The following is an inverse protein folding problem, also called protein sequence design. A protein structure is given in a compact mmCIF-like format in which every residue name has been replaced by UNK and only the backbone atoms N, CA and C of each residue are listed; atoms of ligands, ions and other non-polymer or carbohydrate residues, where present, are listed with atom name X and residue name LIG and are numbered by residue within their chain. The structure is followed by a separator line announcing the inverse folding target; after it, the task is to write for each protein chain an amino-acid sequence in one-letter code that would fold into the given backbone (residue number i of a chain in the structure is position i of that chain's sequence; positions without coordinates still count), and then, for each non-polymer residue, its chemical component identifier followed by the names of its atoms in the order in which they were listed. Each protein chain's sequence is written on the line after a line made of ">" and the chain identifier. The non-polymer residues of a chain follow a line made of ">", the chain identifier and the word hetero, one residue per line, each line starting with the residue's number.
data_IF_312199240965
#
_entry.id   IF_312199240965
#
_cell.length_a   1.000
_cell.length_b   1.000
_cell.length_c   1.000
_cell.angle_alpha   90.00
_cell.angle_beta   90.00
_cell.angle_gamma   90.00
#
_symmetry.space_group_name_H-M   'P 1'
#
loop_
_entity.id
_entity.type
_entity.pdbx_description
1 polymer ?
#
# COMPACT_ATOMS: atom_id res chain seq x y z
N UNK A 1 -32.70 4.38 2.38
CA UNK A 1 -31.65 3.33 2.95
C UNK A 1 -30.08 3.59 2.26
N UNK A 2 -29.18 3.71 3.00
CA UNK A 2 -27.98 3.47 2.36
C UNK A 2 -27.41 2.09 2.50
N UNK A 3 -26.78 2.50 1.40
CA UNK A 3 -25.82 1.14 1.23
C UNK A 3 -24.57 1.23 0.51
N UNK A 4 -22.89 0.77 1.15
CA UNK A 4 -21.89 1.04 0.82
C UNK A 4 -20.97 0.04 -0.11
N UNK A 5 -20.65 -0.30 -1.15
CA UNK A 5 -19.97 -1.44 -1.28
C UNK A 5 -18.39 -1.12 -1.88
N UNK A 6 -17.73 -1.88 -1.08
CA UNK A 6 -16.35 -1.98 -0.51
C UNK A 6 -15.12 -3.20 -1.06
N UNK A 7 -14.32 -2.80 -1.87
CA UNK A 7 -13.53 -3.54 -2.32
C UNK A 7 -12.20 -3.39 -1.62
N UNK A 8 -12.19 -4.43 -1.25
CA UNK A 8 -10.43 -5.38 -0.60
C UNK A 8 -9.81 -6.11 -1.17
N UNK A 9 -8.90 -5.71 -1.63
CA UNK A 9 -7.30 -6.77 -1.82
C UNK A 9 -6.96 -8.27 -0.55
N UNK A 10 -7.19 -9.03 -0.98
CA UNK A 10 -6.78 -9.78 0.16
C UNK A 10 -5.48 -10.42 0.65
N UNK A 11 -4.99 -9.44 2.24
CA UNK A 11 -3.85 -10.03 2.65
C UNK A 11 -4.02 -11.07 3.78
N UNK A 12 -3.19 -11.88 3.69
CA UNK A 12 -3.20 -13.25 4.23
C UNK A 12 -2.50 -12.26 5.89
N UNK A 13 -3.52 -13.54 6.57
CA UNK A 13 -3.42 -13.16 8.13
C UNK A 13 -2.38 -14.19 8.83
N UNK A 14 -1.67 -14.29 9.30
CA UNK A 14 -0.89 -15.40 9.94
C UNK A 14 -1.36 -15.20 11.11
N UNK A 15 -1.87 -16.45 11.48
CA UNK A 15 -1.85 -15.99 13.37
C UNK A 15 -0.71 -17.23 13.88
N UNK A 16 -0.09 -17.03 14.32
CA UNK A 16 1.16 -16.89 15.12
C UNK A 16 1.06 -17.03 16.97
N UNK A 17 0.29 -18.35 16.66
CA UNK A 17 0.17 -19.02 18.60
C UNK A 17 1.14 -19.27 19.36
N UNK A 18 1.49 -18.52 20.31
CA UNK A 18 2.47 -18.97 21.45
C UNK A 18 2.38 -19.52 22.40
N UNK A 19 2.48 -20.86 22.63
CA UNK A 19 2.12 -21.42 23.45
C UNK A 19 3.37 -21.82 24.55
N UNK A 20 3.24 -21.61 26.15
CA UNK A 20 4.06 -21.97 27.12
C UNK A 20 5.20 -20.60 27.32
N UNK A 21 4.41 -20.11 28.80
CA UNK A 21 5.25 -19.92 30.10
C UNK A 21 4.60 -18.86 31.38
N UNK A 22 3.82 -20.03 32.28
CA UNK A 22 3.21 -19.32 33.39
C UNK A 22 4.01 -20.14 34.23
N UNK A 23 4.00 -19.89 35.96
CA UNK A 23 2.88 -19.82 36.32
C UNK A 23 3.01 -18.75 37.69
N UNK A 24 2.30 -18.11 38.15
CA UNK A 24 1.58 -17.21 39.61
C UNK A 24 0.05 -17.31 39.59
N UNK A 25 -0.59 -18.37 39.97
CA UNK A 25 -1.49 -18.36 41.25
C UNK A 25 -2.70 -17.20 40.78
N UNK A 26 -3.88 -17.84 41.00
CA UNK A 26 -4.88 -18.11 41.82
C UNK A 26 -6.66 -18.50 41.21
N UNK A 27 -6.73 -19.06 42.06
CA UNK A 27 -8.62 -19.33 42.15
C UNK A 27 -9.29 -20.08 41.26
N UNK A 28 -9.92 -20.98 41.05
CA UNK A 28 -11.22 -21.43 40.60
C UNK A 28 -12.08 -20.59 41.14
N UNK A 29 -13.17 -20.84 39.90
CA UNK A 29 -14.68 -21.37 40.05
C UNK A 29 -15.06 -21.00 38.67
N UNK A 30 -16.04 -22.20 38.41
CA UNK A 30 -16.42 -22.35 37.02
C UNK A 30 -18.29 -20.90 36.80
N UNK A 31 -18.03 -20.66 35.81
CA UNK A 31 -19.18 -20.03 35.84
C UNK A 31 -20.02 -19.97 34.20
N UNK A 32 -20.45 -20.51 33.99
CA UNK A 32 -21.46 -20.82 32.74
C UNK A 32 -21.74 -19.34 32.16
N UNK A 33 -21.20 -18.78 30.71
CA UNK A 33 -22.12 -17.83 30.42
C UNK A 33 -22.76 -18.07 29.84
N UNK A 34 -24.51 -18.04 29.68
CA UNK A 34 -24.95 -17.85 28.80
C UNK A 34 -25.21 -16.04 28.54
N UNK A 35 -25.86 -15.95 27.30
CA UNK A 35 -25.81 -14.51 26.40
C UNK A 35 -25.58 -13.06 26.93
N UNK A 36 -25.28 -11.74 27.38
CA UNK A 36 -25.40 -10.71 27.93
C UNK A 36 -24.28 -9.80 27.54
N UNK A 37 -24.35 -8.84 26.51
CA UNK A 37 -23.49 -7.78 26.23
C UNK A 37 -23.67 -6.98 26.79
N UNK A 38 -23.85 -6.72 28.34
CA UNK A 38 -23.01 -5.21 28.84
C UNK A 38 -22.22 -4.95 29.36
N UNK A 39 -21.59 -3.69 28.52
CA UNK A 39 -20.36 -3.84 28.89
C UNK A 39 -19.26 -2.77 28.22
N UNK A 40 -19.89 -2.24 27.21
CA UNK A 40 -19.33 -0.76 26.38
C UNK A 40 -20.25 0.15 26.92
N UNK A 41 -19.30 1.79 26.89
CA UNK A 41 -19.90 2.81 27.42
C UNK A 41 -20.73 3.16 26.56
N UNK A 42 -22.32 3.68 27.27
CA UNK A 42 -23.35 4.25 26.32
C UNK A 42 -23.18 5.88 25.75
N UNK A 43 -22.11 5.54 24.93
CA UNK A 43 -22.00 6.60 23.61
C UNK A 43 -22.95 6.33 22.24
N UNK A 44 -23.89 5.68 22.93
CA UNK A 44 -25.03 5.41 21.73
C UNK A 44 -26.11 6.33 22.36
N UNK A 45 -26.83 7.65 21.91
CA UNK A 45 -27.91 8.69 22.21
C UNK A 45 -28.93 7.81 21.46
N UNK A 46 -29.69 7.18 21.58
CA UNK A 46 -30.94 6.27 20.82
C UNK A 46 -31.97 8.14 19.58
N UNK A 47 -31.57 8.87 20.14
CA UNK A 47 -32.42 9.76 19.07
C UNK A 47 -31.39 9.76 17.88
N UNK A 48 -30.40 9.65 17.70
CA UNK A 48 -29.18 9.12 16.48
C UNK A 48 -30.01 7.78 15.04
N UNK A 49 -30.59 8.53 14.61
CA UNK A 49 -31.81 7.73 13.49
C UNK A 49 -30.52 7.22 12.50
N UNK A 50 -30.52 5.95 12.76
CA UNK A 50 -29.74 4.74 11.69
C UNK A 50 -30.02 4.68 10.73
N UNK A 51 -29.20 5.47 9.67
CA UNK A 51 -29.45 5.46 8.14
C UNK A 51 -29.71 4.11 7.33
N UNK A 52 -29.78 3.26 7.68
CA UNK A 52 -29.95 1.59 7.52
C UNK A 52 -28.95 1.17 6.40
N UNK A 53 -27.80 1.63 7.32
CA UNK A 53 -26.69 1.39 6.14
C UNK A 53 -26.33 -0.32 5.91
N UNK A 54 -26.07 -0.84 4.85
CA UNK A 54 -25.24 -1.65 4.87
C UNK A 54 -24.31 -1.66 4.09
N UNK A 55 -23.02 -2.80 4.46
CA UNK A 55 -21.82 -3.13 3.69
C UNK A 55 -21.69 -4.30 3.27
N UNK A 56 -21.23 -4.28 2.18
CA UNK A 56 -21.09 -5.49 0.78
C UNK A 56 -19.45 -4.68 0.36
N UNK A 57 -18.87 -6.70 -0.16
CA UNK A 57 -17.60 -6.72 -0.14
C UNK A 57 -17.41 -7.34 -1.95
N UNK A 58 -16.95 -6.45 -2.61
CA UNK A 58 -17.04 -6.80 -3.89
C UNK A 58 -16.13 -8.03 -4.34
N UNK A 59 -16.50 -8.89 -4.92
CA UNK A 59 -15.89 -10.07 -4.97
C UNK A 59 -16.27 -11.65 -3.90
N UNK A 60 -16.60 -11.03 -2.82
CA UNK A 60 -17.61 -12.25 -1.80
C UNK A 60 -18.75 -12.30 -2.42
N UNK A 61 -19.20 -13.90 -2.67
CA UNK A 61 -20.05 -14.75 -3.78
C UNK A 61 -21.15 -14.22 -2.87
N UNK A 62 -21.29 -14.19 -1.68
CA UNK A 62 -22.29 -14.20 -0.77
C UNK A 62 -22.84 -12.78 -0.28
N UNK A 63 -21.90 -12.05 -0.48
CA UNK A 63 -21.94 -10.10 -0.66
C UNK A 63 -22.70 -9.87 -1.99
N UNK A 64 -22.02 -9.97 -3.28
CA UNK A 64 -22.27 -10.14 -5.03
C UNK A 64 -24.16 -10.59 -4.94
N UNK A 65 -24.09 -11.86 -4.65
CA UNK A 65 -25.64 -12.30 -4.39
C UNK A 65 -26.48 -11.55 -3.45
N UNK A 66 -26.75 -11.38 -2.70
CA UNK A 66 -27.74 -10.15 -1.76
C UNK A 66 -27.14 -9.27 -2.23
N UNK A 67 -26.14 -8.03 -2.57
CA UNK A 67 -26.67 -7.24 -3.20
C UNK A 67 -27.61 -7.04 -4.67
N UNK A 68 -27.01 -7.85 -5.24
CA UNK A 68 -27.82 -8.76 -6.74
C UNK A 68 -29.53 -8.64 -6.38
N UNK A 69 -29.49 -9.67 -5.46
CA UNK A 69 -31.37 -9.43 -5.11
C UNK A 69 -31.89 -8.54 -4.52
N UNK A 70 -31.17 -7.39 -3.80
CA UNK A 70 -31.29 -6.62 -3.34
C UNK A 70 -31.46 -5.26 -4.61
N UNK A 71 -31.04 -4.47 -5.10
CA UNK A 71 -30.51 -3.77 -6.51
C UNK A 71 -31.92 -4.48 -7.46
N UNK A 72 -32.64 -5.78 -7.42
CA UNK A 72 -33.62 -6.02 -8.18
C UNK A 72 -34.75 -5.87 -7.62
N UNK A 73 -35.04 -5.63 -6.15
CA UNK A 73 -36.09 -5.77 -5.59
C UNK A 73 -36.88 -4.35 -6.10
N UNK A 74 -36.15 -3.01 -6.37
CA UNK A 74 -36.43 -1.75 -6.49
C UNK A 74 -35.71 -1.21 -7.57
N UNK A 75 -35.65 -1.49 -8.57
CA UNK A 75 -34.65 -0.73 -9.44
C UNK A 75 -35.00 0.59 -10.06
N UNK A 76 -36.58 1.08 -9.83
CA UNK A 76 -36.72 2.42 -10.00
C UNK A 76 -36.12 3.27 -9.01
N UNK A 77 -36.57 2.66 -7.84
CA UNK A 77 -36.26 3.53 -6.74
C UNK A 77 -34.64 3.35 -6.36
N UNK A 78 -34.03 2.76 -6.78
CA UNK A 78 -32.48 2.66 -6.80
C UNK A 78 -31.47 3.72 -7.66
N UNK A 79 -30.53 4.11 -7.06
CA UNK A 79 -29.72 5.16 -7.90
C UNK A 79 -28.05 4.43 -7.05
N UNK A 80 -26.76 4.72 -8.22
CA UNK A 80 -25.51 4.50 -8.24
C UNK A 80 -25.07 5.92 -8.09
N UNK A 81 -24.43 6.48 -7.08
CA UNK A 81 -23.70 7.41 -7.52
C UNK A 81 -22.60 7.13 -7.34
N UNK A 82 -22.31 7.21 -8.99
CA UNK A 82 -21.13 7.18 -9.74
C UNK A 82 -21.16 8.31 -11.45
N UNK A 83 -20.47 8.74 -11.48
CA UNK A 83 -20.03 10.20 -12.49
C UNK A 83 -20.01 9.53 -13.64
N UNK A 84 -20.83 8.78 -14.80
CA UNK A 84 -21.06 8.11 -16.02
C UNK A 84 -21.56 8.64 -17.50
N UNK A 85 -21.23 8.65 -18.18
CA UNK A 85 -21.97 9.70 -19.40
C UNK A 85 -23.08 9.63 -19.40
N UNK A 86 -23.91 9.00 -18.96
CA UNK A 86 -25.88 8.99 -18.57
C UNK A 86 -25.77 9.68 -17.16
N UNK A 87 -24.72 9.97 -16.21
CA UNK A 87 -25.34 10.25 -14.59
C UNK A 87 -26.33 11.36 -14.87
N UNK A 88 -27.25 11.04 -14.19
CA UNK A 88 -28.40 12.62 -13.72
C UNK A 88 -27.50 13.46 -12.48
N UNK A 89 -27.52 14.74 -12.74
CA UNK A 89 -27.06 15.64 -11.27
C UNK A 89 -28.45 15.19 -10.28
N UNK A 90 -27.76 14.67 -9.42
CA UNK A 90 -28.52 14.48 -7.73
C UNK A 90 -29.55 15.52 -7.65
N UNK A 91 -29.46 16.95 -8.35
CA UNK A 91 -30.30 18.01 -8.11
C UNK A 91 -31.42 17.52 -8.66
N UNK A 92 -31.48 17.06 -9.87
CA UNK A 92 -32.47 16.71 -10.92
C UNK A 92 -33.10 15.66 -10.44
N UNK A 93 -32.59 14.79 -9.49
CA UNK A 93 -33.17 13.44 -9.63
C UNK A 93 -34.51 13.75 -7.97
N UNK A 94 -33.86 14.92 -7.70
CA UNK A 94 -34.99 15.29 -6.34
C UNK A 94 -36.35 15.95 -7.11
N UNK A 95 -35.70 17.01 -8.29
CA UNK A 95 -37.22 17.61 -9.03
C UNK A 95 -37.70 16.57 -9.29
N UNK A 96 -37.67 15.24 -9.72
CA UNK A 96 -38.23 14.22 -9.60
C UNK A 96 -39.35 13.78 -9.30
N UNK A 97 -38.97 14.24 -7.80
CA UNK A 97 -39.14 13.38 -6.53
C UNK A 97 -40.88 13.58 -6.18
N UNK A 98 -41.91 14.54 -6.99
CA UNK A 98 -43.40 14.78 -6.95
C UNK A 98 -43.84 13.63 -7.88
N UNK A 99 -43.22 12.83 -8.77
CA UNK A 99 -43.39 11.61 -9.62
C UNK A 99 -42.73 10.65 -9.25
N UNK A 100 -43.67 9.38 -9.30
CA UNK A 100 -43.59 8.09 -8.96
C UNK A 100 -42.66 7.84 -10.10
N UNK A 101 -41.27 7.15 -9.72
CA UNK A 101 -40.21 6.58 -8.54
C UNK A 101 -39.34 7.53 -8.22
N UNK A 102 -39.72 7.96 -6.73
CA UNK A 102 -38.39 8.70 -5.81
C UNK A 102 -37.60 7.65 -5.29
N UNK A 103 -36.46 8.46 -5.51
CA UNK A 103 -35.37 7.57 -5.37
C UNK A 103 -35.41 7.14 -3.54
N UNK A 104 -35.34 5.80 -3.40
CA UNK A 104 -35.99 5.20 -2.14
C UNK A 104 -33.87 4.44 -1.32
N UNK A 105 -33.23 4.44 -2.35
CA UNK A 105 -31.98 3.40 -1.99
C UNK A 105 -30.58 4.14 -3.23
N UNK A 106 -29.09 4.72 -2.45
CA UNK A 106 -28.38 4.70 -3.12
C UNK A 106 -27.59 3.76 -3.16
N UNK A 107 -26.63 3.44 -4.07
CA UNK A 107 -25.28 2.72 -3.84
C UNK A 107 -23.81 3.10 -3.96
N UNK A 108 -23.37 2.83 -2.97
CA UNK A 108 -22.07 4.30 -2.76
C UNK A 108 -20.69 3.30 -3.52
N UNK A 109 -20.30 3.45 -4.23
CA UNK A 109 -18.84 2.47 -4.79
C UNK A 109 -17.90 3.09 -3.69
N UNK A 110 -17.28 2.62 -3.12
CA UNK A 110 -15.96 3.23 -2.43
C UNK A 110 -14.85 1.79 -2.62
N UNK A 111 -13.86 2.69 -3.03
CA UNK A 111 -12.28 2.49 -3.59
C UNK A 111 -11.72 3.31 -4.30
N UNK A 112 -10.58 2.79 -4.91
CA UNK A 112 -10.04 3.60 -6.09
C UNK A 112 -10.68 3.69 -6.98
N UNK A 113 -10.50 5.00 -7.68
CA UNK A 113 -11.45 5.24 -9.17
C UNK A 113 -10.76 3.96 -10.42
N UNK A 114 -9.93 3.09 -10.32
CA UNK A 114 -10.10 1.49 -10.99
C UNK A 114 -11.25 0.89 -10.78
N UNK A 115 -11.00 0.58 -9.51
CA UNK A 115 -11.61 -0.20 -8.74
C UNK A 115 -13.49 -0.08 -8.86
N UNK A 116 -13.60 1.16 -8.87
CA UNK A 116 -15.21 1.83 -8.69
C UNK A 116 -15.75 1.54 -10.03
N UNK A 117 -14.80 2.15 -11.29
CA UNK A 117 -14.74 1.45 -12.45
C UNK A 117 -15.53 -0.10 -12.83
N UNK A 118 -14.78 -0.69 -12.30
CA UNK A 118 -15.06 -2.09 -12.52
C UNK A 118 -16.12 -2.66 -11.61
N UNK A 119 -16.55 -1.59 -10.51
CA UNK A 119 -17.95 -2.17 -9.85
C UNK A 119 -18.97 -1.98 -10.13
N UNK A 120 -18.71 -0.89 -11.34
CA UNK A 120 -19.92 -0.17 -11.91
C UNK A 120 -19.80 -0.67 -13.07
N UNK A 121 -19.08 -1.44 -13.83
CA UNK A 121 -19.63 -2.26 -14.87
C UNK A 121 -20.02 -3.93 -14.41
N UNK A 122 -20.00 -4.12 -13.19
CA UNK A 122 -20.86 -5.42 -12.37
C UNK A 122 -22.25 -5.39 -12.24
N UNK A 123 -22.64 -4.04 -11.96
CA UNK A 123 -23.82 -3.27 -11.59
C UNK A 123 -24.59 -3.54 -13.00
N UNK A 124 -25.59 -3.35 -12.85
CA UNK A 124 -26.83 -3.59 -13.89
C UNK A 124 -26.90 -2.44 -14.43
N UNK A 125 -26.93 -2.24 -15.89
CA UNK A 125 -26.76 -1.13 -16.85
C UNK A 125 -28.62 -0.11 -16.57
N UNK A 126 -29.38 -1.26 -16.43
CA UNK A 126 -30.80 -0.25 -15.92
C UNK A 126 -30.73 0.39 -15.13
N UNK A 127 -29.88 0.29 -13.70
CA UNK A 127 -29.85 1.12 -12.51
C UNK A 127 -29.30 3.01 -13.05
N UNK A 128 -30.44 3.47 -13.04
CA UNK A 128 -29.91 4.87 -12.89
C UNK A 128 -28.37 5.78 -12.20
N UNK A 129 -27.73 6.40 -12.67
CA UNK A 129 -26.64 6.65 -12.37
C UNK A 129 -26.64 7.55 -11.89
N UNK A 130 -26.36 8.65 -10.84
CA UNK A 130 -26.44 9.52 -10.18
C UNK A 130 -24.56 10.54 -10.41
N UNK A 131 -24.34 12.08 -10.54
CA UNK A 131 -23.16 12.30 -9.66
C UNK A 131 -23.54 13.68 -9.20
N UNK A 132 -22.67 14.15 -8.36
CA UNK A 132 -22.89 15.36 -7.49
C UNK A 132 -21.77 16.62 -7.90
N UNK A 133 -22.61 18.18 -7.58
CA UNK A 133 -21.89 19.15 -8.05
C UNK A 133 -20.87 19.47 -6.73
N UNK A 134 -19.90 18.80 -6.70
CA UNK A 134 -18.92 18.83 -5.13
C UNK A 134 -17.11 18.71 -5.83
N UNK A 135 -17.01 19.91 -5.15
CA UNK A 135 -15.54 20.22 -4.71
C UNK A 135 -14.78 19.17 -3.76
N UNK A 136 -13.35 19.04 -4.15
CA UNK A 136 -12.09 18.68 -3.13
C UNK A 136 -12.25 20.08 -2.16
N UNK A 137 -12.01 21.22 -2.31
CA UNK A 137 -11.60 22.19 -1.33
C UNK A 137 -13.09 22.25 -0.58
N UNK A 138 -14.18 22.01 -0.57
CA UNK A 138 -15.64 21.82 -0.08
C UNK A 138 -15.65 20.59 1.14
N UNK A 139 -15.16 19.60 0.97
CA UNK A 139 -15.13 18.53 1.61
C UNK A 139 -13.55 18.03 2.18
N UNK A 140 -12.71 18.70 1.71
CA UNK A 140 -11.13 18.44 1.97
C UNK A 140 -10.89 17.43 1.04
N UNK A 141 -9.56 16.28 1.33
CA UNK A 141 -9.41 15.51 0.43
C UNK A 141 -8.45 14.77 0.92
N UNK A 142 -8.43 13.54 1.39
CA UNK A 142 -7.24 12.43 1.89
C UNK A 142 -6.32 12.26 1.19
N UNK A 143 -6.25 12.34 -0.56
CA UNK A 143 -5.40 12.26 -1.57
C UNK A 143 -5.05 12.96 -2.39
N UNK A 144 -3.51 13.74 -3.12
CA UNK A 144 -3.83 14.36 -3.77
C UNK A 144 -3.57 13.29 -5.04
N UNK A 145 -4.54 14.01 -5.80
CA UNK A 145 -4.54 13.91 -7.31
C UNK A 145 -4.31 14.69 -8.19
N UNK A 146 -3.18 14.55 -8.64
CA UNK A 146 -2.46 16.36 -9.53
C UNK A 146 -3.65 16.33 -10.58
N UNK A 147 -3.54 17.37 -11.19
CA UNK A 147 -4.82 18.17 -12.27
C UNK A 147 -6.10 17.16 -12.62
N UNK A 148 -6.54 17.04 -12.06
CA UNK A 148 -8.14 16.82 -11.51
C UNK A 148 -8.69 17.27 -10.46
N UNK A 149 -9.51 18.23 -11.09
CA UNK A 149 -10.27 19.01 -9.43
C UNK A 149 -11.30 18.50 -9.36
N UNK A 150 -12.20 17.63 -10.29
CA UNK A 150 -13.82 17.10 -10.25
C UNK A 150 -13.57 15.80 -9.63
N UNK A 151 -12.66 15.68 -8.52
CA UNK A 151 -12.85 14.45 -8.06
C UNK A 151 -12.53 14.60 -5.85
N UNK A 152 -13.99 13.86 -5.41
CA UNK A 152 -14.15 13.88 -4.43
C UNK A 152 -13.75 12.84 -3.66
N UNK A 153 -13.69 12.77 -2.51
CA UNK A 153 -13.51 11.72 -1.90
C UNK A 153 -15.32 10.86 -1.25
N UNK A 154 -15.13 9.61 -1.26
CA UNK A 154 -16.77 8.73 -1.28
C UNK A 154 -17.74 9.45 -0.29
N UNK A 155 -16.77 9.99 1.09
CA UNK A 155 -17.75 10.38 1.91
C UNK A 155 -18.37 11.90 1.74
N UNK A 156 -17.23 12.78 0.92
CA UNK A 156 -17.50 14.07 0.59
C UNK A 156 -18.74 14.21 -0.85
N UNK A 157 -18.93 13.11 -1.34
CA UNK A 157 -19.51 12.58 -2.95
C UNK A 157 -21.13 12.66 -2.21
N UNK A 158 -20.86 11.60 -0.91
CA UNK A 158 -21.82 10.98 0.14
C UNK A 158 -23.17 12.55 0.90
N UNK A 159 -21.89 13.05 1.48
CA UNK A 159 -22.26 14.65 1.87
C UNK A 159 -23.53 14.92 0.88
N UNK A 160 -22.72 15.93 -0.23
CA UNK A 160 -22.94 16.23 -1.35
C UNK A 160 -24.58 15.82 -2.13
N UNK A 161 -24.38 14.58 -2.21
CA UNK A 161 -25.92 13.79 -2.75
C UNK A 161 -27.02 14.04 -1.76
N UNK A 162 -26.62 13.42 -0.51
CA UNK A 162 -27.61 14.21 0.38
C UNK A 162 -28.40 15.53 0.57
N UNK A 163 -27.25 16.67 0.29
CA UNK A 163 -27.56 17.78 -0.22
C UNK A 163 -28.66 18.18 -1.04
N UNK A 164 -28.11 17.49 -2.18
CA UNK A 164 -28.81 17.40 -3.43
C UNK A 164 -29.96 16.97 -3.50
N UNK A 165 -30.11 15.74 -2.93
CA UNK A 165 -31.71 14.92 -2.81
C UNK A 165 -32.53 15.27 -1.71
N UNK A 166 -32.26 16.74 -1.44
CA UNK A 166 -33.00 17.72 -0.22
C UNK A 166 -33.38 16.77 0.99
N UNK A 167 -32.17 16.27 1.75
CA UNK A 167 -33.03 15.49 2.98
C UNK A 167 -32.61 16.37 3.96
N UNK A 168 -32.91 15.70 4.68
CA UNK A 168 -33.44 17.13 6.62
C UNK A 168 -31.99 17.68 6.28
N UNK A 169 -32.02 18.90 6.29
CA UNK A 169 -30.87 20.11 6.65
C UNK A 169 -29.80 19.48 8.05
N UNK A 170 -30.82 19.57 9.31
CA UNK A 170 -29.73 19.04 10.47
C UNK A 170 -28.62 17.77 10.17
N UNK A 171 -29.92 16.79 9.89
CA UNK A 171 -29.04 15.92 9.19
C UNK A 171 -27.75 15.55 8.45
N UNK A 172 -27.86 16.24 7.00
CA UNK A 172 -27.01 16.47 6.45
C UNK A 172 -25.68 17.46 7.05
N UNK A 173 -26.19 18.50 7.79
CA UNK A 173 -25.13 18.96 8.74
C UNK A 173 -24.47 18.35 9.39
N UNK A 174 -25.06 17.38 10.58
CA UNK A 174 -24.35 16.30 11.28
C UNK A 174 -23.44 15.56 10.64
N UNK A 175 -23.59 15.09 9.60
CA UNK A 175 -22.85 14.24 8.65
C UNK A 175 -21.55 15.03 8.12
N UNK A 176 -22.00 15.93 7.98
CA UNK A 176 -21.28 17.34 7.41
C UNK A 176 -20.16 17.53 8.26
N UNK A 177 -20.64 18.09 9.18
CA UNK A 177 -19.66 18.40 10.65
C UNK A 177 -19.01 17.13 10.97
N UNK A 178 -19.47 15.82 11.29
CA UNK A 178 -18.67 14.15 11.28
C UNK A 178 -17.50 13.90 10.64
N UNK A 179 -17.68 14.44 9.09
CA UNK A 179 -16.94 14.32 8.17
C UNK A 179 -15.32 15.42 8.30
N UNK A 180 -16.20 16.46 8.81
CA UNK A 180 -14.76 17.48 9.34
C UNK A 180 -13.95 17.37 10.11
N UNK A 181 -14.73 16.99 11.43
CA UNK A 181 -13.99 16.54 12.36
C UNK A 181 -12.97 15.18 11.94
N UNK A 182 -13.58 14.25 11.55
CA UNK A 182 -12.55 13.35 10.74
C UNK A 182 -11.59 13.75 9.98
N UNK A 183 -11.78 14.46 9.22
CA UNK A 183 -10.50 15.13 8.21
C UNK A 183 -9.52 15.60 8.91
N UNK A 184 -9.91 16.45 9.94
CA UNK A 184 -8.96 17.40 11.13
C UNK A 184 -8.37 16.74 11.76
N UNK A 185 -9.05 15.06 12.51
CA UNK A 185 -8.02 14.11 13.31
C UNK A 185 -7.12 13.70 12.09
N UNK A 186 -7.73 13.43 11.04
CA UNK A 186 -6.75 12.29 9.97
C UNK A 186 -5.54 13.72 9.51
N UNK A 187 -5.91 14.35 9.48
CA UNK A 187 -4.78 15.66 9.20
C UNK A 187 -3.67 16.19 10.15
N UNK A 188 -4.19 16.10 11.34
CA UNK A 188 -3.31 16.14 12.43
C UNK A 188 -2.62 15.10 12.51
N UNK A 189 -2.71 13.48 12.35
CA UNK A 189 -2.12 12.55 12.76
C UNK A 189 -1.56 12.40 11.49
N UNK A 190 -1.58 12.54 10.09
CA UNK A 190 -0.76 13.24 9.31
C UNK A 190 0.63 14.35 9.57
N UNK A 191 0.47 15.43 9.97
CA UNK A 191 0.99 16.30 10.60
C UNK A 191 1.82 15.37 11.75
N UNK A 192 1.48 14.98 12.99
CA UNK A 192 2.41 14.10 13.94
C UNK A 192 3.32 13.21 13.09
N UNK A 193 3.07 12.25 12.48
CA UNK A 193 3.57 11.42 11.62
C UNK A 193 5.25 11.59 10.48
N UNK A 194 4.35 12.91 9.99
CA UNK A 194 5.55 14.04 9.34
C UNK A 194 6.72 14.58 10.50
N UNK A 195 5.84 15.28 11.75
CA UNK A 195 6.85 16.03 12.59
C UNK A 195 7.99 14.91 13.29
N UNK A 196 7.14 13.91 13.70
CA UNK A 196 7.92 12.69 14.14
C UNK A 196 8.88 12.28 12.96
N UNK A 197 8.84 12.30 11.76
CA UNK A 197 9.27 12.13 10.68
C UNK A 197 11.04 12.93 10.30
N UNK A 198 10.60 14.04 10.67
CA UNK A 198 11.09 15.82 10.65
C UNK A 198 11.78 15.33 11.57
N UNK A 199 11.66 15.18 13.06
CA UNK A 199 12.50 15.12 14.65
C UNK A 199 13.19 13.83 14.19
N UNK A 200 13.03 12.99 13.84
CA UNK A 200 13.82 11.81 13.69
C UNK A 200 14.96 12.06 12.95
N UNK A 201 15.05 12.79 11.70
CA UNK A 201 15.75 13.50 10.57
C UNK A 201 16.52 14.72 11.31
N UNK A 202 15.98 15.33 12.28
CA UNK A 202 16.91 16.60 12.72
C UNK A 202 18.34 16.31 13.34
N UNK A 203 18.72 15.13 14.28
CA UNK A 203 19.75 14.71 14.56
C UNK A 203 20.93 14.39 13.62
N UNK A 204 20.05 13.82 12.37
CA UNK A 204 20.77 13.81 10.83
C UNK A 204 21.45 14.99 10.20
N UNK A 205 20.45 15.98 10.12
CA UNK A 205 20.62 17.39 9.95
C UNK A 205 21.61 18.01 10.99
N UNK A 206 21.07 18.25 12.31
CA UNK A 206 22.39 18.54 12.86
C UNK A 206 24.27 18.13 12.50
N UNK A 207 24.35 16.68 12.60
CA UNK A 207 25.36 16.47 12.33
C UNK A 207 26.13 16.97 11.55
N UNK A 208 25.59 17.08 10.26
CA UNK A 208 26.12 17.65 8.87
C UNK A 208 26.33 19.08 9.11
N UNK A 209 25.28 20.08 10.09
CA UNK A 209 25.90 20.87 10.26
C UNK A 209 26.66 21.82 11.23
N UNK A 210 26.91 20.70 11.95
CA UNK A 210 28.58 20.73 12.99
C UNK A 210 29.90 20.44 12.51
N UNK A 211 29.97 20.01 11.18
CA UNK A 211 31.19 20.44 10.81
C UNK A 211 31.33 20.96 9.47
N UNK A 212 31.71 22.21 9.69
CA UNK A 212 32.16 23.48 9.09
C UNK A 212 32.14 24.43 9.85
N UNK A 213 33.28 24.92 10.36
CA UNK A 213 33.67 25.97 10.84
C UNK A 213 34.86 26.06 9.87
N UNK A 214 34.79 26.88 8.80
CA UNK A 214 36.51 26.90 8.15
C UNK A 214 36.95 28.09 9.40
N UNK A 215 38.33 27.61 9.54
CA UNK A 215 39.45 28.09 10.32
C UNK A 215 39.76 29.36 9.27
N UNK A 216 39.40 30.40 9.46
CA UNK A 216 39.33 31.98 8.47
C UNK A 216 41.22 31.95 8.68
N UNK A 217 41.71 31.65 8.43
CA UNK A 217 43.37 32.25 7.93
C UNK A 217 43.49 33.04 6.92
N UNK A 218 43.99 34.35 6.86
CA UNK A 218 43.61 35.10 5.80
C UNK A 218 45.05 35.01 5.16
N UNK A 219 44.60 35.50 3.44
CA UNK A 219 45.31 36.76 3.31
C UNK A 219 44.82 36.48 1.32
N UNK A 220 44.81 37.89 0.79
CA UNK A 220 45.55 37.61 -0.47
C UNK A 220 44.75 37.72 -1.77
N UNK A 221 44.10 39.06 -2.01
CA UNK A 221 44.25 39.44 -3.14
C UNK A 221 43.66 38.88 -4.92
N UNK A 222 42.65 39.62 -5.34
CA UNK A 222 42.67 39.29 -6.74
C UNK A 222 41.32 39.42 -7.33
N UNK A 223 40.87 40.45 -8.00
CA UNK A 223 39.32 40.73 -8.75
C UNK A 223 39.94 39.95 -10.00
N UNK A 224 38.45 39.33 -10.58
CA UNK A 224 37.84 39.80 -11.50
C UNK A 224 36.23 38.96 -11.96
N UNK A 225 35.89 40.12 -13.17
CA UNK A 225 34.41 39.77 -13.42
C UNK A 225 33.95 38.67 -13.85
N UNK A 226 32.71 37.58 -13.89
CA UNK A 226 32.54 36.88 -14.89
C UNK A 226 30.81 36.41 -14.81
N UNK A 227 30.31 37.53 -15.38
CA UNK A 227 28.60 37.17 -15.64
C UNK A 227 27.97 35.65 -15.74
N UNK A 228 27.39 35.02 -15.60
CA UNK A 228 26.35 33.62 -16.33
C UNK A 228 25.46 32.81 -15.43
N UNK A 229 24.13 33.51 -15.97
CA UNK A 229 22.94 32.90 -15.02
C UNK A 229 23.07 31.65 -15.77
N UNK A 230 21.97 31.02 -14.91
CA UNK A 230 22.00 29.00 -14.51
C UNK A 230 20.63 29.18 -13.97
N UNK A 231 19.57 28.57 -14.89
CA UNK A 231 18.64 28.63 -13.64
C UNK A 231 17.85 27.84 -12.73
N UNK A 232 17.24 28.42 -12.11
CA UNK A 232 16.43 27.52 -10.41
C UNK A 232 15.96 26.75 -11.03
N UNK A 233 16.32 25.15 -10.59
CA UNK A 233 15.49 23.23 -10.33
C UNK A 233 14.98 23.29 -9.05
N UNK A 234 13.65 23.25 -8.55
CA UNK A 234 13.34 22.98 -7.66
C UNK A 234 13.06 21.25 -7.37
N UNK A 235 13.61 20.34 -6.66
CA UNK A 235 13.68 19.12 -6.78
C UNK A 235 11.68 18.88 -6.26
N UNK A 236 11.00 18.35 -6.93
CA UNK A 236 9.70 18.13 -6.67
C UNK A 236 9.41 17.10 -5.41
N UNK A 237 9.24 17.08 -4.05
CA UNK A 237 8.83 15.84 -3.04
C UNK A 237 7.95 15.03 -3.36
N UNK A 238 8.49 13.86 -3.22
CA UNK A 238 7.59 12.80 -3.59
C UNK A 238 7.24 12.23 -2.12
N UNK A 239 5.81 11.77 -2.56
CA UNK A 239 4.91 11.04 -1.36
C UNK A 239 5.24 9.56 -1.03
N UNK A 240 5.15 9.76 0.44
CA UNK A 240 5.62 8.00 0.95
C UNK A 240 4.02 7.61 1.40
N UNK A 241 3.84 6.44 0.83
CA UNK A 241 2.73 5.67 1.27
C UNK A 241 3.17 4.31 2.67
N UNK A 242 2.63 4.15 3.62
CA UNK A 242 3.10 3.54 4.73
C UNK A 242 3.55 2.52 4.63
N UNK A 243 4.11 2.37 5.80
CA UNK A 243 5.54 1.46 6.20
C UNK A 243 5.37 0.37 7.05
N UNK A 244 5.58 -0.99 6.50
CA UNK A 244 6.71 -1.92 6.66
C UNK A 244 8.04 -2.02 6.82
N UNK A 245 8.52 -2.00 7.75
CA UNK A 245 9.97 -1.30 7.55
C UNK A 245 11.32 -2.19 6.71
N UNK A 246 10.89 -1.43 5.55
CA UNK A 246 11.63 -1.42 4.38
C UNK A 246 13.15 -1.55 4.35
N UNK A 247 13.97 -0.97 5.78
CA UNK A 247 15.29 -0.90 5.81
C UNK A 247 15.83 -2.21 6.84
N UNK A 248 14.77 -3.06 7.36
CA UNK A 248 15.17 -4.51 7.92
C UNK A 248 15.43 -5.25 6.13
N UNK A 249 14.60 -5.29 5.52
CA UNK A 249 14.53 -6.07 3.93
C UNK A 249 15.65 -5.94 3.06
N UNK A 250 16.15 -5.03 3.14
CA UNK A 250 17.29 -4.17 2.53
C UNK A 250 18.64 -4.77 2.99
N UNK A 251 18.87 -4.84 4.35
CA UNK A 251 19.98 -5.49 4.95
C UNK A 251 20.04 -6.30 4.65
N UNK A 252 18.99 -7.91 4.55
CA UNK A 252 19.42 -8.70 5.13
C UNK A 252 19.48 -9.47 3.05
N UNK A 253 19.06 -8.65 2.31
CA UNK A 253 19.08 -8.82 0.42
C UNK A 253 20.55 -9.31 -0.13
N UNK A 254 21.78 -8.22 1.09
CA UNK A 254 22.98 -8.17 0.72
C UNK A 254 23.60 -9.11 1.08
N UNK A 255 23.40 -10.03 2.05
CA UNK A 255 23.81 -10.97 3.25
C UNK A 255 24.28 -12.34 2.16
N UNK A 256 24.02 -12.50 1.20
CA UNK A 256 23.62 -13.88 1.18
C UNK A 256 24.78 -14.32 -0.03
N UNK A 257 24.44 -14.41 -1.39
CA UNK A 257 24.80 -14.81 -2.22
C UNK A 257 26.19 -14.18 -2.58
N UNK A 258 26.28 -12.54 -2.38
CA UNK A 258 27.53 -11.60 -2.76
C UNK A 258 28.59 -11.98 -2.02
N UNK A 259 28.25 -12.00 -0.68
CA UNK A 259 29.30 -12.25 0.45
C UNK A 259 30.15 -13.89 0.25
N UNK A 260 29.10 -14.69 0.28
CA UNK A 260 29.56 -15.67 -0.23
C UNK A 260 30.50 -16.29 -1.36
N UNK A 261 29.91 -15.64 -2.58
CA UNK A 261 30.92 -15.93 -3.54
C UNK A 261 31.92 -14.99 -3.14
N UNK A 262 32.12 -13.74 -3.21
CA UNK A 262 33.37 -12.94 -2.83
C UNK A 262 34.06 -13.60 -1.82
N UNK A 263 33.70 -14.12 -0.73
CA UNK A 263 34.55 -14.41 0.66
C UNK A 263 35.31 -15.60 -0.12
N UNK A 264 34.51 -16.55 -1.06
CA UNK A 264 35.24 -17.74 -1.24
C UNK A 264 35.98 -18.00 -2.24
N UNK A 265 36.18 -16.27 -3.11
CA UNK A 265 36.70 -15.83 -4.72
C UNK A 265 37.89 -14.60 -4.53
N UNK A 266 37.85 -14.26 -2.95
CA UNK A 266 38.85 -13.17 -2.63
C UNK A 266 39.36 -13.59 -1.96
N UNK A 267 38.75 -14.37 -0.41
CA UNK A 267 39.74 -13.79 0.34
C UNK A 267 40.11 -15.69 1.01
N UNK A 268 39.59 -16.50 0.55
CA UNK A 268 40.02 -17.68 0.03
C UNK A 268 39.75 -18.37 -1.03
N UNK A 269 40.56 -18.29 -2.18
CA UNK A 269 40.88 -17.96 -3.83
C UNK A 269 41.48 -19.68 -3.58
N UNK A 270 40.63 -20.93 -3.51
CA UNK A 270 41.22 -22.32 -3.47
C UNK A 270 42.19 -22.95 -2.18
N UNK A 271 41.07 -22.53 -1.65
CA UNK A 271 41.35 -23.12 -0.16
C UNK A 271 41.01 -24.78 -0.57
N UNK A 272 42.20 -26.05 -0.29
CA UNK A 272 41.84 -27.08 -0.16
C UNK A 272 40.82 -28.00 0.41
N UNK A 273 40.23 -26.99 1.53
CA UNK A 273 38.62 -27.06 2.38
C UNK A 273 37.78 -26.21 1.42
N UNK A 274 37.05 -27.22 0.92
CA UNK A 274 35.51 -27.00 0.85
C UNK A 274 34.40 -26.17 1.69
N UNK A 275 34.09 -25.10 1.19
CA UNK A 275 33.23 -24.67 2.40
C UNK A 275 32.15 -25.44 3.56
N UNK A 276 31.84 -25.20 4.40
CA UNK A 276 31.54 -25.54 5.75
C UNK A 276 29.77 -26.06 5.10
N UNK A 277 29.64 -27.09 4.69
CA UNK A 277 27.95 -27.87 4.21
C UNK A 277 26.98 -26.39 5.50
N UNK A 278 27.25 -26.28 6.35
CA UNK A 278 26.60 -25.61 7.35
C UNK A 278 26.92 -24.58 6.46
N UNK A 279 27.44 -23.14 6.47
CA UNK A 279 28.09 -21.90 6.20
C UNK A 279 27.01 -21.91 4.75
N UNK A 280 27.32 -22.64 3.64
CA UNK A 280 26.66 -22.77 2.47
C UNK A 280 25.24 -22.86 2.59
N UNK A 281 24.68 -23.70 3.67
CA UNK A 281 23.52 -23.91 3.85
C UNK A 281 22.72 -22.65 4.28
N UNK A 282 23.42 -22.35 5.29
CA UNK A 282 22.83 -20.72 6.47
C UNK A 282 22.64 -19.85 5.09
N UNK A 283 23.74 -19.71 4.98
CA UNK A 283 23.54 -18.09 3.96
C UNK A 283 23.27 -18.70 2.17
N UNK A 284 22.96 -19.26 1.97
CA UNK A 284 22.64 -20.06 0.44
C UNK A 284 21.31 -20.07 0.58
N UNK A 285 20.94 -20.61 1.85
CA UNK A 285 19.27 -21.24 2.04
C UNK A 285 18.42 -19.96 2.47
N UNK A 286 18.84 -19.21 3.15
CA UNK A 286 18.12 -17.87 3.50
C UNK A 286 18.34 -16.53 2.40
N UNK A 287 19.06 -16.44 1.58
CA UNK A 287 19.59 -15.76 0.36
C UNK A 287 18.27 -16.32 -0.67
N UNK A 288 17.93 -17.64 -0.40
CA UNK A 288 16.90 -18.17 -2.10
C UNK A 288 15.39 -17.66 -1.08
N UNK A 289 15.45 -17.98 0.02
CA UNK A 289 13.94 -17.75 0.73
C UNK A 289 13.87 -16.23 0.62
N UNK A 290 14.70 -15.64 0.99
CA UNK A 290 14.55 -13.88 0.58
C UNK A 290 14.23 -13.67 -0.92
N UNK A 291 14.94 -14.56 -1.56
CA UNK A 291 14.49 -14.22 -3.21
C UNK A 291 13.20 -14.60 -3.35
N UNK A 292 12.79 -15.58 -2.79
CA UNK A 292 11.18 -15.78 -3.17
C UNK A 292 10.68 -14.89 -2.50
N UNK A 293 10.74 -14.57 -1.17
CA UNK A 293 9.81 -13.55 -0.59
C UNK A 293 9.97 -12.49 -1.25
N UNK A 294 11.17 -11.81 -1.82
CA UNK A 294 11.31 -10.43 -2.57
C UNK A 294 10.67 -10.72 -3.93
N UNK A 295 9.79 -11.48 -4.53
CA UNK A 295 9.75 -11.88 -5.82
C UNK A 295 7.98 -11.95 -5.51
N UNK A 296 7.69 -12.57 -4.09
CA UNK A 296 6.43 -12.94 -4.02
C UNK A 296 5.81 -11.29 -3.37
N UNK A 297 6.62 -10.89 -2.37
CA UNK A 297 6.05 -9.13 -1.69
C UNK A 297 6.39 -8.41 -2.65
N UNK A 298 5.24 -7.58 -2.74
CA UNK A 298 5.73 -6.52 -3.95
C UNK A 298 6.09 -5.04 -3.25
N UNK A 299 7.09 -5.77 -2.46
CA UNK A 299 8.23 -4.59 -2.02
C UNK A 299 8.68 -3.85 -3.07
N UNK A 300 8.24 -2.18 -2.92
CA UNK A 300 9.34 -1.51 -3.84
C UNK A 300 10.51 -1.36 -3.88
N UNK A 301 11.48 -2.01 -4.47
CA UNK A 301 13.02 -2.24 -4.30
C UNK A 301 13.46 -0.75 -5.49
N UNK A 302 14.39 0.22 -4.90
CA UNK A 302 14.72 1.29 -5.67
C UNK A 302 16.03 1.48 -5.57
N UNK A 303 16.96 1.82 -6.27
CA UNK A 303 18.07 2.12 -6.27
C UNK A 303 18.60 3.32 -5.31
N UNK A 304 17.86 3.95 -5.32
CA UNK A 304 17.90 5.04 -3.67
C UNK A 304 18.30 4.90 -2.34
N UNK A 305 17.26 3.49 -2.64
CA UNK A 305 17.96 2.53 -0.78
C UNK A 305 18.51 1.88 -0.95
N UNK A 306 19.27 1.45 -1.89
CA UNK A 306 20.57 0.80 -1.85
C UNK A 306 21.91 1.54 -1.53
N UNK A 307 21.69 3.28 -1.72
CA UNK A 307 22.56 4.14 -0.79
C UNK A 307 22.85 3.79 0.51
N UNK A 308 21.91 3.58 1.15
CA UNK A 308 22.12 2.96 2.64
C UNK A 308 22.87 2.02 3.30
N UNK A 309 22.44 0.83 2.13
CA UNK A 309 23.76 -0.12 2.60
C UNK A 309 24.73 -0.11 2.06
N UNK A 310 25.64 0.65 1.12
CA UNK A 310 26.51 1.36 0.53
C UNK A 310 26.83 2.27 2.25
N UNK A 311 26.13 2.93 2.26
CA UNK A 311 27.06 3.89 3.66
C UNK A 311 26.99 3.35 4.69
N UNK A 312 25.77 2.49 5.09
CA UNK A 312 26.16 1.64 6.67
C UNK A 312 27.47 0.43 6.57
N UNK A 313 27.86 -0.02 5.32
CA UNK A 313 28.98 -0.53 5.17
C UNK A 313 30.45 0.67 5.37
N UNK A 314 30.44 1.55 4.77
CA UNK A 314 31.20 2.15 5.10
C UNK A 314 31.43 2.90 6.65
N UNK A 315 30.60 3.17 7.31
CA UNK A 315 30.56 3.30 8.84
C UNK A 315 31.18 2.01 9.14
N UNK A 316 30.58 0.91 9.22
CA UNK A 316 31.37 -0.74 9.60
C UNK A 316 32.66 -0.26 9.24
N UNK A 317 33.44 -0.26 8.12
CA UNK A 317 34.81 0.24 7.64
C UNK A 317 35.76 0.96 8.75
N UNK A 318 34.86 1.79 8.59
CA UNK A 318 35.38 3.28 9.87
C UNK A 318 35.33 2.70 11.11
N UNK A 319 34.36 2.00 11.35
CA UNK A 319 34.15 1.54 12.98
C UNK A 319 35.27 0.42 13.43
N UNK A 320 35.58 -0.54 12.28
CA UNK A 320 36.61 -1.70 12.26
C UNK A 320 38.02 -0.49 12.72
N UNK A 321 38.24 0.50 12.07
CA UNK A 321 39.54 1.31 12.12
C UNK A 321 39.47 1.83 14.01
N UNK A 322 38.86 2.13 13.73
CA UNK A 322 38.35 2.72 15.55
C UNK A 322 38.70 1.91 16.06
N UNK A 323 38.26 0.59 15.97
CA UNK A 323 38.20 -0.94 17.01
C UNK A 323 40.24 -0.91 16.95
N UNK A 324 40.49 -1.52 15.93
CA UNK A 324 42.19 -1.50 15.84
C UNK A 324 42.75 -1.02 16.58
N UNK A 325 42.92 0.77 16.47
CA UNK A 325 43.40 1.92 16.54
C UNK A 325 43.47 1.93 18.21
N UNK A 326 41.93 1.71 18.82
CA UNK A 326 41.52 2.49 20.17
C UNK A 326 41.77 0.65 21.35
N UNK A 327 42.05 -0.16 20.38
CA UNK A 327 42.12 -1.33 20.80
C UNK A 327 41.18 -2.09 22.04
N UNK A 328 39.42 -1.42 21.61
CA UNK A 328 38.00 -1.15 21.84
C UNK A 328 37.69 -3.21 22.03
N UNK A 329 37.86 -3.79 23.21
CA UNK A 329 37.52 -5.20 22.73
C UNK A 329 36.61 -5.40 23.79
N UNK A 330 35.94 -7.10 23.67
CA UNK A 330 35.33 -7.27 24.71
C UNK A 330 35.69 -8.08 25.95
N UNK A 331 35.20 -7.63 26.76
CA UNK A 331 35.70 -8.36 28.30
C UNK A 331 35.79 -9.53 28.60
N UNK A 332 36.84 -10.79 28.42
CA UNK A 332 37.06 -11.87 28.36
C UNK A 332 37.94 -12.54 27.08
N UNK A 333 37.88 -11.85 25.83
CA UNK A 333 38.82 -11.67 24.27
C UNK A 333 38.65 -12.91 23.84
N UNK A 334 39.50 -13.19 22.84
CA UNK A 334 39.57 -14.54 22.18
C UNK A 334 41.43 -15.24 22.41
N UNK A 335 41.46 -16.41 22.73
CA UNK A 335 42.82 -16.84 22.96
C UNK A 335 43.48 -16.93 21.56
N UNK A 336 42.72 -16.69 20.74
CA UNK A 336 43.82 -16.65 18.93
C UNK A 336 44.61 -15.55 19.13
N UNK A 337 44.11 -14.30 19.90
CA UNK A 337 44.57 -13.12 19.68
C UNK A 337 45.64 -12.48 20.56
N UNK A 338 46.30 -12.07 20.53
CA UNK A 338 47.00 -11.05 21.50
C UNK A 338 46.85 -9.85 22.57
N UNK A 339 45.69 -9.35 21.62
CA UNK A 339 45.19 -8.38 22.16
C UNK A 339 43.39 -9.40 22.58
N UNK A 340 43.03 -8.27 23.56
CA UNK A 340 42.09 -9.27 24.51
C UNK A 340 40.74 -9.00 24.12
N UNK A 341 40.49 -8.66 23.12
CA UNK A 341 38.87 -8.47 21.92
C UNK A 341 39.27 -9.63 20.75
N UNK A 342 37.89 -9.63 20.57
CA UNK A 342 37.01 -10.50 19.13
C UNK A 342 36.71 -10.07 17.93
N UNK A 343 37.19 -10.40 16.79
CA UNK A 343 36.51 -10.02 16.11
C UNK A 343 34.93 -9.68 15.66
N UNK A 344 33.96 -9.30 15.79
CA UNK A 344 32.86 -9.41 15.11
C UNK A 344 32.57 -10.45 14.23
N UNK A 345 33.34 -10.43 13.11
CA UNK A 345 33.41 -11.92 11.87
C UNK A 345 35.23 -12.29 11.66
N UNK A 346 35.13 -12.92 11.06
CA UNK A 346 36.61 -13.37 11.09
C UNK A 346 36.71 -12.62 9.15
N UNK A 347 35.55 -12.45 8.72
CA UNK A 347 35.74 -11.68 7.56
C UNK A 347 36.29 -10.53 7.48
N UNK A 348 35.57 -9.65 8.87
CA UNK A 348 36.07 -8.14 8.94
C UNK A 348 37.06 -8.43 10.66
N UNK A 349 37.89 -9.06 10.91
CA UNK A 349 39.13 -9.07 11.30
C UNK A 349 39.76 -7.42 11.83
N UNK A 350 39.62 -6.87 12.61
CA UNK A 350 39.78 -5.53 13.32
C UNK A 350 41.48 -5.97 13.26
N UNK A 351 41.53 -6.78 13.81
CA UNK A 351 43.28 -7.12 14.52
C UNK A 351 44.12 -7.09 12.78
N UNK A 352 43.27 -7.34 11.60
CA UNK A 352 44.16 -7.56 10.51
C UNK A 352 43.03 -5.97 9.27
N UNK A 353 43.18 -4.60 9.94
CA UNK A 353 42.45 -3.65 9.33
C UNK A 353 42.94 -3.61 7.33
N UNK A 354 43.70 -4.01 7.33
CA UNK A 354 44.14 -3.98 5.83
C UNK A 354 43.14 -4.78 5.12
N UNK A 355 43.47 -6.38 5.57
CA UNK A 355 42.62 -6.97 4.85
C UNK A 355 41.34 -6.69 5.22
N UNK A 356 40.39 -7.03 6.36
CA UNK A 356 39.34 -6.49 6.73
C UNK A 356 38.83 -5.06 5.65
N UNK A 357 39.76 -4.00 5.32
CA UNK A 357 39.51 -3.14 4.55
C UNK A 357 38.93 -3.20 2.99
N UNK A 358 40.52 -3.86 2.60
CA UNK A 358 40.15 -5.02 1.28
C UNK A 358 38.82 -5.40 0.42
N UNK A 359 38.67 -6.31 1.66
CA UNK A 359 37.31 -7.23 1.46
C UNK A 359 36.15 -6.06 1.51
N UNK A 360 35.76 -5.28 2.76
CA UNK A 360 34.91 -4.59 2.11
C UNK A 360 34.77 -3.37 1.41
N UNK A 361 35.81 -3.49 0.82
CA UNK A 361 36.13 -2.38 -0.18
C UNK A 361 35.75 -3.16 -1.70
N UNK A 362 35.84 -4.03 -1.83
CA UNK A 362 35.42 -4.89 -2.43
C UNK A 362 34.14 -5.19 -2.21
N UNK A 363 33.57 -5.60 -1.37
CA UNK A 363 32.37 -5.96 -1.20
C UNK A 363 31.07 -4.72 -1.99
N UNK A 364 31.58 -3.44 -0.86
CA UNK A 364 30.70 -2.39 -1.37
C UNK A 364 31.32 -1.84 -2.80
N UNK A 365 31.92 -1.76 -3.25
CA UNK A 365 32.01 -1.44 -4.59
C UNK A 365 32.01 -1.92 -5.56
N UNK A 366 31.94 -3.60 -5.69
CA UNK A 366 32.01 -4.99 -6.37
C UNK A 366 30.89 -5.01 -6.48
N UNK A 367 30.35 -5.90 -5.16
CA UNK A 367 29.05 -6.58 -4.92
C UNK A 367 27.73 -6.16 -4.60
N UNK A 368 28.02 -5.28 -3.58
CA UNK A 368 26.43 -4.66 -3.44
C UNK A 368 25.62 -3.48 -4.55
N UNK A 369 26.75 -3.11 -5.41
CA UNK A 369 25.98 -2.67 -6.74
C UNK A 369 25.61 -3.48 -7.72
N UNK A 370 26.49 -4.59 -7.98
CA UNK A 370 26.18 -5.57 -8.91
C UNK A 370 24.73 -6.16 -8.17
N UNK A 371 24.93 -6.15 -6.72
CA UNK A 371 23.45 -6.92 -6.50
C UNK A 371 22.47 -6.13 -6.62
N UNK A 372 22.40 -4.52 -6.24
CA UNK A 372 21.21 -3.71 -6.23
C UNK A 372 20.51 -3.61 -7.80
N UNK A 373 21.78 -3.75 -8.69
CA UNK A 373 21.06 -3.47 -9.84
C UNK A 373 20.54 -4.66 -10.92
N UNK A 374 21.17 -6.23 -10.05
CA UNK A 374 20.25 -7.92 -10.18
C UNK A 374 18.93 -7.25 -9.54
N UNK A 375 18.33 -6.94 -7.99
CA UNK A 375 17.26 -6.74 -7.77
C UNK A 375 16.24 -5.83 -8.21
N UNK A 376 17.12 -4.90 -8.42
CA UNK A 376 16.12 -3.73 -9.80
C UNK A 376 15.85 -4.09 -11.15
N UNK A 377 16.60 -5.02 -11.31
CA UNK A 377 16.44 -5.83 -12.73
C UNK A 377 15.22 -6.52 -12.38
N UNK A 378 15.42 -7.60 -11.77
CA UNK A 378 13.87 -8.60 -10.69
C UNK A 378 12.82 -7.95 -10.38
N UNK A 379 12.93 -6.72 -10.07
CA UNK A 379 11.57 -6.05 -9.50
C UNK A 379 10.66 -5.76 -11.03
N UNK A 380 11.73 -5.00 -11.56
CA UNK A 380 11.17 -4.45 -13.20
C UNK A 380 11.14 -5.81 -14.44
N UNK A 381 11.36 -7.22 -14.07
CA UNK A 381 10.96 -8.06 -14.50
C UNK A 381 9.87 -8.46 -13.78
N UNK A 382 9.87 -8.32 -12.52
CA UNK A 382 8.42 -9.03 -11.49
C UNK A 382 7.12 -7.85 -12.15
N UNK A 383 7.25 -6.64 -11.84
CA UNK A 383 6.85 -5.57 -12.58
C UNK A 383 6.06 -5.74 -13.80
N UNK A 384 6.95 -6.38 -14.46
CA UNK A 384 6.30 -6.40 -15.67
C UNK A 384 5.65 -7.64 -16.23
N UNK A 385 6.18 -8.79 -15.33
CA UNK A 385 5.03 -9.86 -15.53
C UNK A 385 4.04 -9.41 -14.86
N UNK A 386 3.35 -8.92 -13.83
CA UNK A 386 2.59 -8.34 -13.36
C UNK A 386 1.43 -7.58 -14.03
N UNK A 387 1.93 -6.63 -14.75
CA UNK A 387 1.24 -5.72 -15.54
C UNK A 387 0.40 -6.75 -16.38
N UNK A 388 1.26 -7.45 -16.91
CA UNK A 388 0.86 -8.38 -18.32
C UNK A 388 -0.14 -9.58 -17.29
N UNK A 389 -0.03 -10.08 -16.17
CA UNK A 389 -1.15 -10.93 -15.23
C UNK A 389 -2.30 -9.92 -15.17
N UNK A 390 -2.17 -8.74 -15.11
CA UNK A 390 -3.41 -7.20 -14.93
C UNK A 390 -4.42 -7.59 -16.18
N UNK A 391 -3.18 -7.66 -17.56
CA UNK A 391 -3.84 -7.54 -18.47
C UNK A 391 -4.67 -8.64 -18.94
N UNK A 392 -4.35 -9.60 -18.82
CA UNK A 392 -4.84 -10.74 -19.16
C UNK A 392 -5.82 -11.47 -18.57
N UNK A 393 -6.06 -10.69 -16.97
CA UNK A 393 -7.26 -11.03 -16.35
C UNK A 393 -8.40 -10.12 -16.80
N UNK A 394 -8.26 -8.78 -17.31
CA UNK A 394 -8.85 -7.93 -17.79
C UNK A 394 -9.66 -8.58 -19.42
N UNK A 395 -8.66 -9.29 -19.82
CA UNK A 395 -9.13 -9.96 -21.44
C UNK A 395 -10.05 -10.65 -21.02
N UNK A 396 -9.59 -11.57 -19.72
CA UNK A 396 -10.72 -12.85 -19.57
C UNK A 396 -11.68 -12.26 -19.25
N UNK A 397 -12.24 -11.42 -18.66
CA UNK A 397 -13.23 -10.67 -18.39
C UNK A 397 -13.56 -10.13 -19.47
N UNK A 398 -13.32 -9.54 -20.23
CA UNK A 398 -13.92 -8.76 -20.98
C UNK A 398 -14.35 -9.82 -22.19
N UNK A 399 -13.62 -11.19 -22.22
CA UNK A 399 -14.04 -12.22 -23.14
C UNK A 399 -15.39 -12.85 -22.40
N UNK A 400 -15.25 -13.27 -21.71
CA UNK A 400 -16.59 -13.70 -20.79
C UNK A 400 -17.96 -12.98 -21.02
N UNK A 401 -17.81 -11.54 -21.08
CA UNK A 401 -18.68 -10.46 -21.33
C UNK A 401 -19.10 -10.52 -22.87
N UNK A 402 -18.07 -10.60 -23.41
CA UNK A 402 -18.71 -10.81 -25.10
C UNK A 402 -19.13 -12.06 -25.26
N UNK A 403 -18.72 -13.19 -24.37
CA UNK A 403 -19.45 -14.36 -24.55
C UNK A 403 -21.16 -14.48 -23.79
N UNK A 404 -21.11 -13.68 -23.11
CA UNK A 404 -22.32 -13.70 -22.32
C UNK A 404 -23.24 -12.58 -22.98
N UNK A 405 -22.79 -11.93 -24.18
CA UNK A 405 -23.84 -10.43 -24.59
C UNK A 405 -24.11 -11.54 -25.56
N UNK A 406 -23.37 -12.46 -26.52
CA UNK A 406 -23.52 -13.31 -27.99
C UNK A 406 -23.90 -14.44 -27.14
N UNK A 407 -24.44 -15.02 -26.38
CA UNK A 407 -25.09 -16.00 -25.56
C UNK A 407 -26.92 -15.12 -25.45
N UNK A 408 -26.99 -13.79 -25.05
CA UNK A 408 -28.06 -13.24 -24.74
C UNK A 408 -28.84 -12.51 -26.38
N UNK A 409 -27.74 -12.47 -27.23
CA UNK A 409 -28.11 -12.23 -29.01
C UNK A 409 -28.98 -14.15 -28.93
N UNK A 410 -28.11 -14.66 -28.99
CA UNK A 410 -28.83 -15.94 -29.44
C UNK A 410 -30.38 -16.59 -28.89
N UNK A 411 -30.52 -16.21 -27.28
CA UNK A 411 -31.42 -16.31 -26.84
C UNK A 411 -32.68 -15.41 -27.13
N UNK A 412 -32.32 -14.46 -27.90
CA UNK A 412 -33.32 -13.84 -28.42
C UNK A 412 -33.69 -13.67 -29.81
N UNK A 413 -32.66 -14.52 -30.38
CA UNK A 413 -32.89 -14.55 -31.98
C UNK A 413 -33.91 -15.72 -31.81
N UNK A 414 -33.89 -16.93 -30.80
CA UNK A 414 -34.69 -18.04 -30.86
C UNK A 414 -36.22 -17.77 -30.52
N UNK A 415 -36.17 -16.36 -29.22
CA UNK A 415 -37.45 -16.06 -28.99
C UNK A 415 -38.30 -15.44 -29.96
N UNK A 416 -37.67 -14.67 -31.01
CA UNK A 416 -38.07 -14.15 -31.98
C UNK A 416 -38.68 -15.11 -33.07
N UNK A 417 -37.75 -16.14 -33.51
CA UNK A 417 -38.21 -17.39 -34.44
C UNK A 417 -39.11 -18.29 -33.76
N UNK A 418 -39.43 -18.60 -32.53
CA UNK A 418 -40.75 -18.98 -31.75
C UNK A 418 -42.04 -18.06 -32.34
N UNK A 419 -41.57 -16.61 -31.79
CA UNK A 419 -42.79 -16.16 -31.94
C UNK A 419 -43.85 -15.91 -33.33
N UNK A 420 -42.66 -15.32 -34.25
CA UNK A 420 -42.47 -16.07 -35.49
C UNK A 420 -43.76 -17.27 -35.97
N UNK A 421 -42.99 -18.25 -35.32
CA UNK A 421 -43.82 -19.97 -35.54
C UNK A 421 -45.15 -19.77 -35.24
N UNK A 422 -45.25 -18.99 -34.00
CA UNK A 422 -46.92 -19.30 -33.43
C UNK A 422 -47.31 -18.60 -33.94
N UNK A 423 -47.28 -17.00 -34.58
CA UNK A 423 -48.46 -16.19 -35.86
C UNK A 423 -48.10 -16.82 -36.48
N UNK A 424 -48.08 -17.90 -37.12
CA UNK A 424 -47.83 -18.22 -38.70
C UNK A 424 -48.97 -19.19 -38.11
N UNK A 425 -48.99 -20.40 -37.10
CA UNK A 425 -49.69 -21.00 -36.64
C UNK A 425 -51.10 -20.70 -36.66
N UNK A 426 -51.18 -19.24 -35.81
CA UNK A 426 -53.01 -19.00 -35.84
C UNK A 426 -52.76 -18.46 -37.10
N UNK A 427 -52.37 -17.99 -38.39
CA UNK A 427 -53.22 -17.68 -39.12
C UNK A 427 -53.29 -19.01 -40.33
N UNK A 428 -53.33 -20.00 -40.07
CA UNK A 428 -53.59 -21.29 -40.68
C UNK A 428 -54.84 -21.93 -40.14
N UNK A 429 -55.20 -21.61 -39.01
CA UNK A 429 -56.55 -22.39 -38.70
C UNK A 429 -57.85 -21.24 -38.64
N UNK A 430 -57.44 -20.26 -39.04
CA UNK A 430 -58.96 -19.65 -40.18
C UNK A 430 -58.79 -19.70 -41.67
#
# INVERSE_FOLDING_TARGET
>A
MLRLAAGFKAGFQLQVDFPWLLPGKFVNSPVSWSAGVHGLPAFWDPTVRQLGAELFCCGLPEHDQKLTELLREDVSGTVVLFPSDLALPAAELAALGDTEPRVRRVVVLDGGWAQCKKMNQWLDPALPRCFVNASREEFGGTRRYRGITNRVQTAGAFVALMRDLEEEPETVAAISESLGAFMDSFVAQMHEGRLKAAHNKLPELKARTTYKEPAVEGSGNGCLAGEGGGAVSTPGGGSSIGHLDHRAAILILGDGAGLEVLYWTVENPWAEDSPSYLDFFLHGISWVLMLISFLSSRIPLSCHHGGWLIAFGVACVVWTYFHFALRLGIPGGCATYVQPDCPLYSVLDWHKPQVASTTSFLFLSVACPLAIVLYAMLARLRDACDNQLDLREMDDVVRRQMEALQARERELLKAAIEEEEQGYCFCRCR
#
